data_IF_624749730555
#
_entry.id   IF_624749730555
#
_cell.length_a   1.000
_cell.length_b   1.000
_cell.length_c   1.000
_cell.angle_alpha   90.00
_cell.angle_beta   90.00
_cell.angle_gamma   90.00
#
_symmetry.space_group_name_H-M   'P 1'
#
loop_
_entity.id
_entity.type
_entity.pdbx_description
1 polymer ?
#
# COMPACT_ATOMS: atom_id res chain seq x y z
N UNK A 1 3.13 0.02 -7.60
CA UNK A 1 2.57 -0.94 -7.59
C UNK A 1 1.53 -0.74 -8.91
N UNK A 2 1.16 0.75 -8.38
CA UNK A 2 -0.49 1.41 -9.68
C UNK A 2 -0.13 1.91 -10.60
N UNK A 3 -0.92 1.72 -11.56
CA UNK A 3 -0.87 2.19 -12.78
C UNK A 3 -1.85 3.46 -12.75
N UNK A 4 -1.36 4.59 -13.48
CA UNK A 4 -1.93 6.16 -13.21
C UNK A 4 -3.41 5.77 -13.91
N UNK A 5 -4.66 6.45 -13.56
CA UNK A 5 -6.18 6.65 -13.88
C UNK A 5 -5.71 7.37 -15.33
N UNK A 6 -6.55 6.69 -16.14
CA UNK A 6 -6.58 6.82 -17.54
C UNK A 6 -7.42 7.80 -17.90
N UNK A 7 -6.99 9.09 -17.74
CA UNK A 7 -8.26 10.03 -17.75
C UNK A 7 -8.28 10.68 -19.32
N UNK A 8 -7.55 10.33 -20.58
CA UNK A 8 -7.96 10.66 -22.03
C UNK A 8 -8.85 9.46 -22.43
N UNK A 9 -10.08 9.70 -22.46
CA UNK A 9 -10.81 8.87 -23.58
C UNK A 9 -12.52 9.41 -23.27
N UNK A 10 -12.41 10.31 -24.38
CA UNK A 10 -13.97 10.81 -24.27
C UNK A 10 -15.31 9.72 -24.46
N UNK A 11 -14.74 8.49 -25.37
CA UNK A 11 -15.82 7.48 -25.50
C UNK A 11 -15.15 6.05 -24.89
N UNK A 12 -15.96 5.07 -24.58
CA UNK A 12 -15.98 3.45 -24.06
C UNK A 12 -16.36 3.19 -23.01
N UNK A 13 -16.92 2.47 -22.53
CA UNK A 13 -17.05 1.68 -21.36
C UNK A 13 -15.80 0.54 -21.08
N UNK A 14 -14.75 1.16 -20.78
CA UNK A 14 -13.45 -0.03 -21.10
C UNK A 14 -13.41 -0.57 -19.74
N UNK A 15 -13.50 -2.20 -19.26
CA UNK A 15 -13.57 -3.24 -18.85
C UNK A 15 -12.06 -2.36 -18.13
N UNK A 16 -11.38 -2.24 -18.35
CA UNK A 16 -9.90 -1.46 -17.42
C UNK A 16 -10.18 -0.33 -17.04
N UNK A 17 -11.12 0.48 -17.22
CA UNK A 17 -11.55 2.35 -16.79
C UNK A 17 -12.56 1.40 -15.52
N UNK A 18 -13.25 0.59 -16.19
CA UNK A 18 -14.10 0.29 -14.45
C UNK A 18 -13.17 -0.39 -13.32
N UNK A 19 -12.37 -1.41 -13.80
CA UNK A 19 -11.63 -1.85 -12.60
C UNK A 19 -10.57 -1.00 -11.75
N UNK A 20 -9.80 -0.18 -12.98
CA UNK A 20 -9.12 0.79 -12.33
C UNK A 20 -10.49 2.10 -11.56
N UNK A 21 -11.31 2.34 -11.48
CA UNK A 21 -11.93 3.23 -10.97
C UNK A 21 -12.70 2.34 -9.43
N UNK A 22 -12.53 1.18 -9.54
CA UNK A 22 -13.01 0.53 -8.22
C UNK A 22 -11.46 0.50 -7.32
N UNK A 23 -10.23 0.31 -8.24
CA UNK A 23 -8.90 0.36 -7.27
C UNK A 23 -8.95 1.23 -6.08
N UNK A 24 -9.12 2.24 -5.78
CA UNK A 24 -8.99 2.98 -4.71
C UNK A 24 -10.15 1.91 -3.36
N UNK A 25 -11.01 1.74 -3.68
CA UNK A 25 -11.79 0.00 -2.87
C UNK A 25 -11.05 -0.97 -2.42
N UNK A 26 -10.17 -1.10 -3.41
CA UNK A 26 -9.95 -2.38 -3.46
C UNK A 26 -8.65 -2.34 -2.61
N UNK A 27 -7.66 -0.98 -3.11
CA UNK A 27 -6.24 -1.04 -2.59
C UNK A 27 -5.84 -1.43 -1.21
N UNK A 28 -7.30 -0.68 -0.10
CA UNK A 28 -6.86 -0.35 1.22
C UNK A 28 -6.94 -2.35 1.60
N UNK A 29 -7.65 -3.38 0.48
CA UNK A 29 -7.43 -4.80 0.97
C UNK A 29 -6.39 -5.54 0.42
N UNK A 30 -4.84 -4.64 0.14
CA UNK A 30 -3.90 -5.15 -0.52
C UNK A 30 -2.85 -4.65 0.49
N UNK A 31 -1.79 -5.58 0.75
CA UNK A 31 -0.79 -5.62 1.75
C UNK A 31 0.29 -6.17 1.05
N UNK A 32 1.86 -5.86 1.50
CA UNK A 32 2.89 -6.37 0.66
C UNK A 32 4.14 -7.24 1.65
N UNK A 33 4.30 -8.41 1.19
CA UNK A 33 5.05 -8.68 1.66
C UNK A 33 6.61 -8.57 0.70
N UNK A 34 7.52 -8.00 1.67
CA UNK A 34 8.42 -7.79 1.01
C UNK A 34 9.63 -9.07 0.76
N UNK A 35 9.97 -9.22 -0.22
CA UNK A 35 11.12 -9.86 -1.18
C UNK A 35 12.31 -9.15 -0.88
N UNK A 36 12.66 -8.59 -2.51
CA UNK A 36 13.99 -8.11 -2.19
C UNK A 36 13.18 -6.17 -1.76
N UNK A 37 12.43 -6.16 -2.08
CA UNK A 37 12.17 -4.48 -1.39
C UNK A 37 12.10 -3.70 -2.56
N UNK A 38 12.42 -4.24 -3.28
CA UNK A 38 12.75 -2.80 -4.98
C UNK A 38 11.08 -2.65 -5.23
N UNK A 39 9.81 -2.92 -5.27
CA UNK A 39 9.01 -2.43 -5.46
C UNK A 39 7.64 -2.02 -3.84
N UNK A 40 8.23 -2.36 -3.39
CA UNK A 40 7.63 -1.94 -1.81
C UNK A 40 8.02 -0.60 -1.59
N UNK A 41 7.28 0.69 -1.93
CA UNK A 41 7.24 1.25 -1.39
C UNK A 41 7.15 1.53 0.30
N UNK A 42 8.20 2.12 1.19
CA UNK A 42 8.35 2.02 3.02
C UNK A 42 7.28 2.73 3.10
N UNK A 43 6.67 4.27 2.86
CA UNK A 43 5.68 4.69 3.54
C UNK A 43 4.23 4.97 3.44
N UNK A 44 3.98 4.35 2.01
CA UNK A 44 2.51 4.49 1.67
C UNK A 44 2.04 3.33 1.63
N UNK A 45 2.81 2.13 1.55
CA UNK A 45 2.10 1.10 1.52
C UNK A 45 2.20 -0.09 3.01
N UNK A 46 0.91 -0.94 3.17
CA UNK A 46 1.24 -1.72 4.13
C UNK A 46 1.72 -2.93 3.91
N UNK A 47 3.23 -3.02 4.33
CA UNK A 47 4.31 -4.06 4.59
C UNK A 47 4.83 -4.41 5.57
N UNK A 48 4.15 -3.60 6.75
CA UNK A 48 4.51 -4.00 8.01
C UNK A 48 3.54 -3.62 8.77
N UNK A 49 2.55 -4.81 9.62
CA UNK A 49 1.92 -4.53 10.50
C UNK A 49 0.27 -3.71 9.94
N UNK A 50 -0.48 -3.31 10.21
CA UNK A 50 -1.75 -3.20 9.56
C UNK A 50 -2.04 -2.28 9.03
N UNK A 51 -1.03 -1.00 9.29
CA UNK A 51 -1.55 0.19 8.45
C UNK A 51 -0.20 0.63 7.36
N UNK A 52 -0.01 1.31 7.08
CA UNK A 52 1.23 2.23 6.45
C UNK A 52 1.81 3.03 7.34
N UNK A 53 3.26 3.40 7.18
CA UNK A 53 3.89 4.38 7.84
C UNK A 53 3.59 5.48 7.98
N UNK A 54 2.88 6.12 6.87
CA UNK A 54 3.07 7.40 6.65
C UNK A 54 1.44 7.97 7.62
N UNK A 55 0.62 7.15 7.64
CA UNK A 55 -0.70 7.00 8.38
C UNK A 55 -0.51 6.80 10.08
N UNK A 56 0.25 6.18 10.21
CA UNK A 56 1.02 5.73 11.74
C UNK A 56 1.83 7.02 12.18
N UNK A 57 2.85 7.67 11.10
CA UNK A 57 4.25 8.73 11.87
C UNK A 57 3.92 9.27 10.50
N UNK A 58 2.84 10.29 10.81
CA UNK A 58 3.00 11.62 9.76
C UNK A 58 3.48 12.42 9.57
N UNK A 59 3.99 13.09 10.93
CA UNK A 59 4.91 13.95 10.97
C UNK A 59 6.63 13.55 10.66
N UNK A 60 6.61 12.40 10.62
CA UNK A 60 8.00 11.52 10.48
C UNK A 60 8.39 11.66 8.65
N UNK A 61 6.60 11.79 8.12
CA UNK A 61 6.53 11.31 7.15
C UNK A 61 7.02 12.80 6.45
N UNK A 62 6.15 13.47 6.58
CA UNK A 62 6.73 15.26 6.51
C UNK A 62 8.38 15.56 6.63
N UNK A 63 8.54 15.43 7.37
CA UNK A 63 10.31 15.10 7.91
C UNK A 63 11.00 14.17 6.58
N UNK A 64 10.62 13.23 6.51
CA UNK A 64 11.46 12.67 5.77
C UNK A 64 11.58 13.37 4.09
N UNK A 65 12.84 13.05 3.29
CA UNK A 65 13.14 13.08 2.22
C UNK A 65 13.13 12.25 1.25
N UNK A 66 12.74 11.14 1.70
CA UNK A 66 12.76 9.61 1.20
C UNK A 66 11.00 9.11 1.04
N UNK A 67 10.16 10.04 1.19
CA UNK A 67 8.58 9.78 1.27
C UNK A 67 8.10 9.03 0.13
N UNK A 68 8.87 8.58 -0.99
CA UNK A 68 8.67 7.22 -1.83
C UNK A 68 9.76 6.66 -2.25
N UNK A 69 10.43 6.27 -1.47
CA UNK A 69 11.89 5.15 -1.56
C UNK A 69 11.42 3.92 -1.00
N UNK A 70 11.65 3.15 -1.58
CA UNK A 70 11.20 1.79 -1.65
C UNK A 70 11.75 0.92 -0.38
N UNK A 71 11.54 0.18 -0.05
CA UNK A 71 11.83 -0.74 1.67
C UNK A 71 13.78 -0.98 1.10
N UNK A 72 14.20 -1.48 -0.28
CA UNK A 72 15.62 -1.57 -0.49
C UNK A 72 16.46 -0.48 -0.63
N UNK A 73 15.72 0.95 -0.54
CA UNK A 73 16.94 2.21 -0.41
C UNK A 73 16.68 2.93 0.88
N UNK A 74 15.95 2.04 2.27
CA UNK A 74 16.38 2.50 2.92
C UNK A 74 16.64 1.46 3.81
N UNK A 75 16.24 0.44 3.54
CA UNK A 75 17.37 -0.76 4.55
C UNK A 75 18.86 -0.95 4.00
N UNK A 76 19.15 -0.58 4.40
CA UNK A 76 20.72 -0.99 4.73
C UNK A 76 21.30 -2.34 5.73
N UNK A 77 22.45 -2.98 5.17
CA UNK A 77 22.93 -3.64 6.39
C UNK A 77 23.23 -3.76 7.75
N UNK A 78 23.44 -2.14 7.98
CA UNK A 78 23.60 -0.94 9.66
C UNK A 78 22.26 -0.75 9.86
N UNK A 79 21.53 -1.71 9.40
CA UNK A 79 19.57 -0.62 9.85
C UNK A 79 19.19 -0.14 8.79
N UNK A 80 18.32 0.90 9.05
CA UNK A 80 16.99 1.50 8.66
C UNK A 80 17.49 3.42 8.51
N UNK A 81 18.45 3.46 7.27
CA UNK A 81 19.18 4.50 6.68
C UNK A 81 17.74 5.75 6.43
N UNK A 82 17.21 6.36 7.49
CA UNK A 82 16.40 7.17 7.68
C UNK A 82 17.21 9.11 7.04
N UNK A 83 16.64 9.09 5.66
CA UNK A 83 17.40 11.28 5.48
C UNK A 83 16.04 11.83 5.89
N UNK A 84 16.33 12.81 6.62
CA UNK A 84 15.06 13.83 7.23
C UNK A 84 15.76 15.17 7.04
N UNK A 85 14.69 15.99 6.54
CA UNK A 85 15.25 17.16 5.94
C UNK A 85 15.95 18.27 7.14
N UNK A 86 15.40 17.88 8.74
CA UNK A 86 16.56 18.70 9.74
C UNK A 86 16.38 17.46 11.05
N UNK A 87 17.19 18.06 11.69
CA UNK A 87 17.76 17.65 12.98
C UNK A 87 16.40 17.46 13.72
N UNK A 88 15.96 16.22 14.33
CA UNK A 88 14.85 16.08 15.14
C UNK A 88 14.71 17.06 16.35
N UNK A 89 13.87 17.41 16.78
CA UNK A 89 13.76 18.19 18.03
C UNK A 89 13.31 17.02 19.26
N UNK A 90 13.39 16.97 20.57
CA UNK A 90 13.45 16.14 21.41
C UNK A 90 11.88 15.44 21.49
N UNK A 91 10.91 16.21 20.84
CA UNK A 91 9.40 15.63 21.25
C UNK A 91 9.65 14.88 20.01
N UNK A 92 10.28 14.65 19.17
CA UNK A 92 10.38 14.39 17.61
C UNK A 92 11.16 13.10 17.99
N UNK A 93 12.16 12.47 19.16
CA UNK A 93 12.67 11.73 19.31
C UNK A 93 11.85 10.44 19.94
N UNK A 94 10.86 10.19 20.33
CA UNK A 94 9.99 9.59 20.81
C UNK A 94 8.80 8.78 19.61
N UNK A 95 9.01 9.63 18.59
CA UNK A 95 8.02 8.79 17.67
C UNK A 95 9.34 8.11 16.63
N UNK A 96 10.28 8.30 16.66
CA UNK A 96 10.99 7.92 16.10
C UNK A 96 11.76 6.26 16.57
N UNK A 97 11.59 6.44 17.92
CA UNK A 97 11.41 5.66 18.74
C UNK A 97 10.63 4.28 18.61
N UNK A 98 8.76 4.86 18.16
CA UNK A 98 8.00 4.71 18.16
C UNK A 98 7.73 3.67 16.45
N UNK A 99 8.50 4.79 15.76
CA UNK A 99 8.60 3.82 14.37
C UNK A 99 9.44 2.91 14.19
N UNK A 100 10.54 3.11 15.07
CA UNK A 100 11.55 1.38 15.30
C UNK A 100 11.16 0.33 16.05
N UNK A 101 10.49 0.96 16.74
CA UNK A 101 9.31 -0.70 17.37
C UNK A 101 8.53 -1.17 16.53
N UNK A 102 7.98 -0.41 15.72
CA UNK A 102 6.64 -1.00 14.45
C UNK A 102 7.89 -1.67 13.22
N UNK A 103 9.38 -1.17 13.27
CA UNK A 103 10.20 -2.02 12.41
C UNK A 103 11.09 -2.98 12.59
N UNK A 104 10.54 -3.25 14.12
CA UNK A 104 11.63 -4.03 14.80
C UNK A 104 11.50 -5.38 14.59
N UNK A 105 10.32 -6.15 14.03
CA UNK A 105 9.96 -7.52 13.52
C UNK A 105 10.41 -7.57 12.05
N UNK A 106 10.92 -6.89 11.51
CA UNK A 106 11.64 -6.73 9.71
C UNK A 106 12.53 -7.68 9.95
N UNK A 107 12.66 -8.66 9.58
CA UNK A 107 14.06 -9.51 9.40
C UNK A 107 15.10 -9.34 8.24
N UNK A 108 14.58 -8.38 7.24
CA UNK A 108 15.43 -8.08 6.44
C UNK A 108 14.91 -8.11 4.85
N UNK A 109 15.30 -7.79 3.88
CA UNK A 109 14.96 -7.76 2.91
C UNK A 109 15.68 -9.42 2.24
N UNK A 110 15.18 -10.59 1.77
CA UNK A 110 15.13 -11.65 1.20
C UNK A 110 15.37 -11.91 -0.18
N UNK A 111 15.95 -12.70 -1.01
CA UNK A 111 16.10 -13.54 -2.20
C UNK A 111 15.01 -13.44 -3.28
N UNK A 112 13.85 -12.48 -4.08
CA UNK A 112 12.96 -12.90 -4.97
C UNK A 112 11.96 -11.66 -4.85
N UNK A 113 11.29 -11.56 -5.52
CA UNK A 113 10.46 -10.26 -5.55
C UNK A 113 9.47 -9.82 -4.74
N UNK A 114 9.29 -8.66 -4.13
CA UNK A 114 8.18 -8.47 -3.22
C UNK A 114 6.74 -8.60 -3.93
N UNK A 115 5.67 -9.12 -3.17
CA UNK A 115 4.50 -10.02 -3.55
C UNK A 115 3.29 -9.52 -2.93
N UNK A 116 2.17 -9.06 -3.67
CA UNK A 116 0.78 -8.32 -3.32
C UNK A 116 0.24 -9.52 -2.54
N UNK A 117 -0.13 -9.28 -1.20
CA UNK A 117 -1.20 -10.08 -0.26
C UNK A 117 -2.19 -9.92 -0.21
N UNK A 118 -3.47 -10.38 -0.52
CA UNK A 118 -5.04 -10.08 -0.91
C UNK A 118 -5.59 -9.98 0.94
N UNK A 119 -5.80 -9.39 1.31
CA UNK A 119 -6.25 -9.24 2.94
C UNK A 119 -7.85 -9.96 3.12
N UNK A 120 -8.77 -9.85 2.03
CA UNK A 120 -10.19 -10.67 2.12
C UNK A 120 -9.88 -12.27 1.91
N UNK A 121 -8.75 -12.73 1.72
CA UNK A 121 -8.86 -13.96 1.25
C UNK A 121 -7.67 -15.03 2.41
N UNK A 122 -7.75 -15.70 2.94
CA UNK A 122 -7.42 -16.70 3.69
C UNK A 122 -5.91 -17.19 3.28
N UNK A 123 -5.76 -17.68 1.76
CA UNK A 123 -4.53 -17.68 1.58
C UNK A 123 -3.66 -16.42 1.02
N UNK A 124 -4.06 -15.65 1.18
CA UNK A 124 -3.76 -14.39 1.01
C UNK A 124 -3.49 -13.70 -0.84
N UNK A 125 -4.72 -14.71 -1.52
CA UNK A 125 -4.91 -14.87 -2.90
C UNK A 125 -5.74 -13.95 -3.48
N UNK A 126 -5.66 -13.36 -4.20
CA UNK A 126 -6.51 -12.76 -5.52
C UNK A 126 -7.34 -13.60 -5.40
N UNK A 127 -9.09 -13.38 -5.64
CA UNK A 127 -9.73 -14.10 -5.99
C UNK A 127 -11.45 -13.14 -6.54
N UNK A 128 -11.56 -13.56 -7.65
CA UNK A 128 -12.82 -12.51 -8.15
C UNK A 128 -14.25 -12.62 -7.47
N UNK A 129 -14.22 -13.79 -6.76
CA UNK A 129 -15.08 -14.15 -5.33
C UNK A 129 -15.13 -12.94 -4.44
N UNK A 130 -13.75 -13.16 -3.72
CA UNK A 130 -13.91 -12.42 -2.75
C UNK A 130 -13.82 -10.60 -3.43
N UNK A 131 -13.22 -10.65 -4.34
CA UNK A 131 -13.37 -8.86 -4.86
C UNK A 131 -14.51 -8.68 -4.80
N UNK A 132 -15.73 -9.72 -5.45
CA UNK A 132 -16.93 -9.37 -5.77
C UNK A 132 -17.94 -8.95 -4.43
N UNK A 133 -17.54 -9.76 -3.29
CA UNK A 133 -18.65 -9.91 -2.08
C UNK A 133 -17.93 -8.37 -1.36
N UNK A 134 -16.40 -8.31 -0.85
CA UNK A 134 -16.52 -6.84 -0.76
C UNK A 134 -16.71 -5.74 -1.70
N UNK A 135 -17.10 -5.92 -2.82
CA UNK A 135 -17.54 -4.44 -3.85
C UNK A 135 -19.45 -4.41 -3.54
N UNK A 136 -19.93 -5.53 -3.37
CA UNK A 136 -21.17 -6.23 -3.01
C UNK A 136 -21.78 -5.19 -1.42
N UNK A 137 -20.58 -5.88 -0.39
CA UNK A 137 -20.92 -5.23 0.95
C UNK A 137 -20.77 -3.73 1.24
N UNK A 138 -19.78 -2.96 0.45
CA UNK A 138 -19.84 -1.55 0.29
C UNK A 138 -20.58 -0.67 -0.49
N UNK A 139 -21.40 -1.48 -1.64
CA UNK A 139 -22.51 -0.76 -2.81
C UNK A 139 -23.80 -1.31 -1.94
N UNK A 140 -23.94 -2.00 -0.60
CA UNK A 140 -25.57 -2.56 -0.79
C UNK A 140 -26.00 -1.49 -0.18
N UNK A 141 -25.69 0.15 0.28
CA UNK A 141 -26.57 0.97 1.08
C UNK A 141 -26.28 2.42 -0.13
N UNK A 142 -25.66 2.00 -1.03
CA UNK A 142 -25.74 3.44 -2.21
C UNK A 142 -26.24 3.12 -3.55
N UNK A 143 -27.00 4.43 -3.20
CA UNK A 143 -27.85 4.32 -4.61
C UNK A 143 -27.24 4.09 -6.21
N UNK A 144 -26.15 4.08 -6.10
CA UNK A 144 -25.34 4.06 -7.38
C UNK A 144 -24.86 2.26 -7.38
N UNK A 145 -25.71 1.83 -8.16
CA UNK A 145 -25.43 0.55 -9.06
C UNK A 145 -23.84 0.75 -9.89
N UNK A 146 -23.02 0.97 -9.60
CA UNK A 146 -21.77 0.44 -10.38
C UNK A 146 -22.12 -1.21 -10.69
N UNK A 147 -21.89 -0.81 -12.20
CA UNK A 147 -21.96 -2.44 -12.77
C UNK A 147 -20.74 -3.23 -12.63
N UNK A 148 -20.73 -4.54 -12.17
CA UNK A 148 -19.39 -5.16 -11.38
C UNK A 148 -18.74 -5.46 -12.65
N UNK A 149 -17.46 -5.02 -12.69
CA UNK A 149 -16.68 -5.49 -14.57
C UNK A 149 -16.34 -6.27 -15.18
N UNK A 150 -17.06 -7.42 -14.55
CA UNK A 150 -16.31 -8.81 -14.61
C UNK A 150 -18.52 -9.41 -15.31
N UNK A 151 -19.15 -8.72 -14.99
CA UNK A 151 -20.36 -9.47 -15.57
C UNK A 151 -20.22 -8.77 -17.38
N UNK A 152 -19.54 -8.12 -17.74
CA UNK A 152 -19.16 -7.81 -19.20
C UNK A 152 -18.70 -9.07 -19.86
N UNK A 153 -18.25 -9.85 -19.25
CA UNK A 153 -17.27 -11.26 -19.81
C UNK A 153 -17.86 -12.25 -19.62
#
# INVERSE_FOLDING_TARGET
>A
WITDEVTTGVFGCSVWKTIRRLWPSFASNISFKNGDGVKTDFWNEIWIGDRDLKTLFPNLFILSLQQMATVAQVWTPQGWDLILRRALNDWEISRVVGLLQVLNPFPGVTEGPDRPIWKLHNKGSFTVKSCYSCYWNMNHNRRMKMEWPWKLI
#
